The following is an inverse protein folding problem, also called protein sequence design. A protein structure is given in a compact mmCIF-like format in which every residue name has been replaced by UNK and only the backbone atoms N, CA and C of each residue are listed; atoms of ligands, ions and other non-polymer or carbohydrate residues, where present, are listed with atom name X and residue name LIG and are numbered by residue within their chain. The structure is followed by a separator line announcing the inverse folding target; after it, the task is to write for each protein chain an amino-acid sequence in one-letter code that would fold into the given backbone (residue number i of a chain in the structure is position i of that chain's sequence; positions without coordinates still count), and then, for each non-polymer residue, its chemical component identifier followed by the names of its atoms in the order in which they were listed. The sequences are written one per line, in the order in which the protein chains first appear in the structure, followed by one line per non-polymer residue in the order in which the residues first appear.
data_IF_082618445845
#
_entry.id   IF_082618445845
#
_cell.length_a   1.000
_cell.length_b   1.000
_cell.length_c   1.000
_cell.angle_alpha   90.00
_cell.angle_beta   90.00
_cell.angle_gamma   90.00
#
_symmetry.space_group_name_H-M   'P 1'
#
loop_
_entity.id
_entity.type
_entity.pdbx_description
1 polymer ?
#
# COMPACT_ATOMS: atom_id res chain seq x y z
N UNK A 1 -0.88 -41.55 -35.25
CA UNK A 1 -0.67 -40.90 -35.34
C UNK A 1 -1.07 -39.53 -33.94
N UNK A 2 -2.13 -40.18 -33.22
CA UNK A 2 -2.46 -39.04 -32.87
C UNK A 2 -1.72 -38.11 -31.62
N UNK A 3 -0.17 -38.57 -31.16
CA UNK A 3 0.97 -38.42 -30.69
C UNK A 3 1.62 -37.43 -31.13
N UNK A 4 1.64 -37.48 -32.10
CA UNK A 4 2.57 -36.50 -33.35
C UNK A 4 1.92 -35.82 -33.69
N UNK A 5 0.62 -35.62 -33.72
CA UNK A 5 -0.51 -34.53 -33.79
C UNK A 5 -0.35 -33.72 -32.69
N UNK A 6 -0.10 -34.22 -31.62
CA UNK A 6 0.10 -33.78 -30.93
C UNK A 6 1.09 -32.60 -30.14
N UNK A 7 1.87 -33.18 -30.68
CA UNK A 7 3.55 -32.43 -30.78
C UNK A 7 3.48 -31.71 -31.33
N UNK A 8 3.17 -31.45 -32.73
CA UNK A 8 2.80 -30.67 -33.51
C UNK A 8 2.30 -29.01 -32.88
N UNK A 9 1.20 -29.37 -32.43
CA UNK A 9 0.03 -28.15 -31.58
C UNK A 9 0.90 -27.78 -30.68
N UNK A 10 1.58 -28.55 -29.84
CA UNK A 10 2.14 -27.96 -28.59
C UNK A 10 3.27 -27.21 -29.23
N UNK A 11 4.12 -27.64 -30.57
CA UNK A 11 5.29 -26.76 -31.10
C UNK A 11 4.61 -25.58 -31.65
N UNK A 12 3.56 -25.72 -32.45
CA UNK A 12 2.68 -24.14 -33.04
C UNK A 12 2.71 -23.23 -31.87
N UNK A 13 1.98 -23.34 -30.52
CA UNK A 13 1.10 -23.12 -29.21
C UNK A 13 2.66 -22.72 -28.52
N UNK A 14 3.88 -22.72 -28.42
CA UNK A 14 5.20 -22.08 -28.07
C UNK A 14 5.95 -20.91 -28.63
N UNK A 15 5.43 -21.69 -29.93
CA UNK A 15 5.77 -20.40 -31.04
C UNK A 15 5.21 -18.94 -31.37
N UNK A 16 3.81 -19.19 -31.19
CA UNK A 16 3.14 -18.09 -31.03
C UNK A 16 3.21 -17.15 -29.91
N UNK A 17 3.87 -17.80 -28.33
CA UNK A 17 4.18 -16.95 -27.38
C UNK A 17 5.18 -16.17 -27.47
N UNK A 18 6.35 -16.83 -28.37
CA UNK A 18 7.50 -16.01 -28.58
C UNK A 18 7.23 -14.66 -29.42
N UNK A 19 6.30 -14.17 -30.05
CA UNK A 19 6.07 -12.62 -30.66
C UNK A 19 5.48 -11.63 -30.05
N UNK A 20 5.42 -12.34 -28.65
CA UNK A 20 4.48 -10.85 -27.21
C UNK A 20 5.64 -10.39 -26.76
N UNK A 21 6.69 -10.63 -26.83
CA UNK A 21 7.54 -10.26 -26.02
C UNK A 21 8.13 -8.70 -26.17
N UNK A 22 7.84 -7.86 -27.40
CA UNK A 22 8.67 -7.09 -28.05
C UNK A 22 7.99 -5.96 -27.38
N UNK A 23 6.73 -5.87 -26.89
CA UNK A 23 6.05 -4.63 -26.19
C UNK A 23 6.04 -4.42 -24.67
N UNK A 24 7.31 -4.80 -24.24
CA UNK A 24 7.75 -4.60 -22.65
C UNK A 24 8.10 -2.90 -23.45
N UNK A 25 6.68 -2.52 -22.71
CA UNK A 25 6.82 -1.08 -22.17
C UNK A 25 8.50 -0.13 -21.82
N UNK A 26 8.92 0.54 -22.55
CA UNK A 26 10.51 1.21 -21.78
C UNK A 26 9.11 1.87 -20.72
N UNK A 27 10.40 1.39 -19.40
CA UNK A 27 10.24 2.02 -17.92
C UNK A 27 10.38 3.77 -18.32
N UNK A 28 9.76 4.29 -17.41
CA UNK A 28 10.55 5.86 -18.16
C UNK A 28 11.76 6.48 -17.27
N UNK A 29 12.34 6.55 -17.81
CA UNK A 29 14.23 6.77 -17.87
C UNK A 29 14.11 7.63 -16.90
N UNK A 30 14.17 7.73 -15.74
CA UNK A 30 14.84 8.20 -14.59
C UNK A 30 16.51 8.78 -14.80
N UNK A 31 16.57 10.09 -14.96
CA UNK A 31 18.04 10.26 -15.03
C UNK A 31 18.70 9.67 -13.82
N UNK A 32 19.74 8.95 -14.20
CA UNK A 32 20.41 8.88 -13.32
C UNK A 32 21.49 9.57 -12.15
N UNK A 33 21.28 10.71 -12.88
CA UNK A 33 21.72 11.90 -11.82
C UNK A 33 20.80 13.06 -12.11
N UNK A 34 20.25 13.75 -11.11
CA UNK A 34 19.66 14.61 -11.20
C UNK A 34 20.32 15.97 -10.22
N UNK A 35 20.55 17.48 -10.64
CA UNK A 35 21.25 18.29 -10.29
C UNK A 35 20.09 19.51 -9.91
N UNK A 36 20.38 19.64 -8.55
CA UNK A 36 19.60 20.86 -7.98
C UNK A 36 20.39 21.83 -7.38
N UNK A 37 20.52 22.98 -7.60
CA UNK A 37 20.50 24.55 -6.77
C UNK A 37 20.36 24.90 -5.57
N UNK A 38 20.66 25.29 -4.40
CA UNK A 38 20.13 25.58 -3.32
C UNK A 38 20.68 27.33 -3.12
N UNK A 39 19.94 28.24 -3.23
CA UNK A 39 20.16 29.79 -2.78
C UNK A 39 19.95 29.56 -1.32
N UNK A 40 20.78 29.91 -0.55
CA UNK A 40 20.59 30.28 1.03
C UNK A 40 19.96 31.67 1.34
N UNK A 41 19.87 32.71 0.52
CA UNK A 41 19.54 33.64 0.74
C UNK A 41 17.64 33.72 0.10
N UNK A 42 17.18 32.78 0.02
CA UNK A 42 15.99 32.86 -0.62
C UNK A 42 15.08 32.20 0.60
N UNK A 43 14.27 32.48 1.33
CA UNK A 43 13.91 31.87 2.18
C UNK A 43 12.26 32.03 2.37
N UNK A 44 11.79 30.90 1.87
CA UNK A 44 10.55 30.55 1.62
C UNK A 44 9.68 30.86 3.10
N UNK A 45 8.43 30.86 3.20
CA UNK A 45 7.49 31.02 4.50
C UNK A 45 7.53 29.85 5.16
N UNK A 46 7.73 30.00 6.42
CA UNK A 46 8.12 29.11 7.82
C UNK A 46 7.29 27.72 7.33
N UNK A 47 7.38 26.83 7.52
CA UNK A 47 6.74 24.98 7.28
C UNK A 47 6.57 24.94 8.31
N UNK A 48 5.11 24.88 8.20
CA UNK A 48 3.35 24.49 9.53
C UNK A 48 4.21 23.43 10.42
N UNK A 49 3.90 23.80 11.31
CA UNK A 49 4.40 22.60 12.74
C UNK A 49 3.41 21.41 12.77
N UNK A 50 2.25 21.75 11.78
CA UNK A 50 1.59 20.92 11.54
C UNK A 50 1.58 20.35 10.51
N UNK A 51 2.38 19.83 9.67
CA UNK A 51 2.83 19.15 8.31
C UNK A 51 2.69 17.84 9.04
N UNK A 52 3.07 17.26 9.78
CA UNK A 52 3.22 16.24 10.70
C UNK A 52 2.26 15.51 11.58
N UNK A 53 1.11 16.45 11.86
CA UNK A 53 -0.31 16.00 12.93
C UNK A 53 -0.27 15.01 12.89
N UNK A 54 -0.99 14.32 13.62
CA UNK A 54 -1.75 13.08 13.80
C UNK A 54 -3.14 13.36 14.42
N UNK A 55 -4.00 12.32 13.01
CA UNK A 55 -5.30 12.39 13.51
C UNK A 55 -5.96 11.27 14.34
N UNK A 56 -6.67 11.48 15.16
CA UNK A 56 -7.10 10.30 15.90
C UNK A 56 -8.49 9.93 16.40
N UNK A 57 -8.99 9.29 15.57
CA UNK A 57 -10.41 9.13 15.84
C UNK A 57 -11.07 7.64 16.91
N UNK A 58 -12.47 7.88 16.92
CA UNK A 58 -13.11 6.63 17.23
C UNK A 58 -13.58 5.69 16.36
N UNK A 59 -12.46 4.76 15.60
CA UNK A 59 -12.78 3.56 14.98
C UNK A 59 -11.81 2.50 15.02
N UNK A 60 -12.98 1.20 15.24
CA UNK A 60 -12.53 -0.01 15.27
C UNK A 60 -11.69 -0.04 17.01
N UNK A 61 -10.60 -1.07 17.37
CA UNK A 61 -10.42 -1.06 18.21
C UNK A 61 -9.04 0.32 18.68
N UNK A 62 -9.10 0.86 18.11
CA UNK A 62 -7.69 1.96 18.12
C UNK A 62 -8.12 2.54 19.45
N UNK A 63 -9.47 3.03 19.83
CA UNK A 63 -9.09 3.58 21.03
C UNK A 63 -9.05 2.50 22.16
N UNK A 64 -10.33 1.81 22.26
CA UNK A 64 -10.27 0.85 23.30
C UNK A 64 -9.28 -0.26 24.17
N UNK A 65 -8.46 -0.39 22.61
CA UNK A 65 -7.41 -1.93 23.16
C UNK A 65 -6.11 -1.31 22.52
N UNK A 66 -5.68 0.00 22.04
CA UNK A 66 -4.48 0.19 21.48
C UNK A 66 -4.10 1.07 22.16
N UNK A 67 -4.77 2.82 22.63
CA UNK A 67 -4.58 3.80 22.90
C UNK A 67 -5.07 4.11 24.25
N UNK A 68 -5.89 3.53 24.51
CA UNK A 68 -6.39 3.43 26.34
C UNK A 68 -6.12 2.63 27.06
N UNK A 69 -4.89 2.27 28.21
CA UNK A 69 -4.48 1.65 29.11
C UNK A 69 -5.10 1.08 30.03
N UNK A 70 -6.95 1.11 29.58
CA UNK A 70 -8.02 0.50 30.21
C UNK A 70 -8.16 -0.87 30.00
N UNK A 71 -8.11 -1.58 31.06
CA UNK A 71 -7.93 -3.76 30.86
C UNK A 71 -9.41 -4.04 30.69
N UNK A 72 -10.46 -3.62 30.95
CA UNK A 72 -11.77 -3.88 30.99
C UNK A 72 -12.33 -3.33 29.83
N UNK A 73 -12.85 -4.62 29.13
CA UNK A 73 -13.87 -4.47 28.07
C UNK A 73 -14.92 -4.02 28.31
N UNK A 74 -16.05 -3.99 27.79
CA UNK A 74 -17.63 -3.43 28.01
C UNK A 74 -18.13 -3.11 29.49
N UNK A 75 -17.38 -2.17 29.67
CA UNK A 75 -17.67 -1.90 31.29
C UNK A 75 -18.66 -0.64 31.14
N UNK A 76 -19.88 -0.91 30.41
CA UNK A 76 -21.46 -0.24 30.18
C UNK A 76 -22.14 -1.86 31.00
N UNK A 77 -22.48 -1.87 32.01
CA UNK A 77 -23.45 -2.08 33.32
C UNK A 77 -25.11 -2.70 32.37
N UNK A 78 -25.16 -3.47 31.47
CA UNK A 78 -26.07 -3.97 30.46
C UNK A 78 -27.72 -4.12 31.73
N UNK A 79 -27.07 -4.44 32.34
CA UNK A 79 -28.00 -5.17 33.74
C UNK A 79 -27.96 -4.39 34.73
N UNK A 80 -29.38 -4.21 35.21
CA UNK A 80 -29.45 -3.66 36.53
C UNK A 80 -28.64 -5.03 37.68
N UNK A 81 -27.84 -4.02 38.28
CA UNK A 81 -27.64 -4.96 39.63
C UNK A 81 -28.98 -4.92 40.49
N UNK A 82 -29.12 -6.49 40.82
CA UNK A 82 -30.01 -6.53 41.60
C UNK A 82 -29.52 -7.62 43.01
N UNK A 83 -29.69 -6.95 44.00
CA UNK A 83 -29.04 -7.65 45.32
C UNK A 83 -30.05 -8.96 45.87
N UNK A 84 -29.77 -9.71 45.89
CA UNK A 84 -29.98 -10.82 46.39
C UNK A 84 -30.03 -11.35 47.91
#
# INVERSE_FOLDING_TARGET
MKLRISLFAAAALCLGCAGSASAQQAEPRVPHRIAVTIDPRQTAEPVSKYEFGMFIQHLRPLIYRSLRSEMIDDRKFYFPISFQ
#
